data_IF_594434143232
#
_entry.id   IF_594434143232
#
_cell.length_a   1.000
_cell.length_b   1.000
_cell.length_c   1.000
_cell.angle_alpha   90.00
_cell.angle_beta   90.00
_cell.angle_gamma   90.00
#
_symmetry.space_group_name_H-M   'P 1'
#
loop_
_entity.id
_entity.type
_entity.pdbx_description
1 polymer ?
#
# COMPACT_ATOMS: atom_id res chain seq x y z
N UNK A 1 -3.89 3.55 -7.52
CA UNK A 1 -4.37 3.15 -6.23
C UNK A 1 -5.22 1.93 -6.93
N UNK A 2 -4.97 0.97 -5.95
CA UNK A 2 -5.39 -0.42 -6.27
C UNK A 2 -6.20 -0.75 -5.29
N UNK A 3 -7.24 -1.43 -5.78
CA UNK A 3 -8.74 -2.91 -5.49
C UNK A 3 -7.83 -4.32 -5.59
N UNK A 4 -8.11 -4.93 -4.50
CA UNK A 4 -7.50 -6.20 -4.08
C UNK A 4 -8.30 -7.43 -5.09
N UNK A 5 -7.77 -7.97 -6.00
CA UNK A 5 -8.23 -9.07 -6.71
C UNK A 5 -7.72 -10.27 -6.42
N UNK A 6 -8.48 -11.68 -6.17
CA UNK A 6 -7.37 -13.06 -6.03
C UNK A 6 -8.82 -14.19 -6.67
N UNK A 7 -8.79 -14.37 -7.42
CA UNK A 7 -9.26 -15.98 -7.55
C UNK A 7 -8.51 -17.34 -8.02
N UNK A 8 -8.58 -17.96 -6.54
CA UNK A 8 -8.00 -19.22 -5.99
C UNK A 8 -8.48 -20.64 -5.57
N UNK A 9 -8.60 -20.96 -6.97
CA UNK A 9 -9.72 -22.08 -6.17
C UNK A 9 -11.13 -22.05 -5.85
N UNK A 10 -11.50 -21.96 -4.35
CA UNK A 10 -12.53 -21.69 -3.49
C UNK A 10 -12.84 -19.99 -3.15
N UNK A 11 -11.71 -19.77 -3.03
CA UNK A 11 -10.95 -18.56 -2.04
C UNK A 11 -11.35 -17.08 -3.67
N UNK A 12 -12.47 -16.62 -3.66
CA UNK A 12 -12.85 -15.27 -4.85
C UNK A 12 -13.04 -14.27 -4.36
N UNK A 13 -12.21 -12.72 -4.02
CA UNK A 13 -12.30 -11.87 -3.44
C UNK A 13 -11.83 -10.82 -4.75
N UNK A 14 -13.02 -9.87 -4.65
CA UNK A 14 -13.08 -8.79 -5.54
C UNK A 14 -13.67 -7.38 -5.29
N UNK A 15 -12.59 -6.66 -4.66
CA UNK A 15 -12.82 -5.38 -4.14
C UNK A 15 -13.37 -4.59 -4.75
N UNK A 16 -13.77 -4.67 -6.13
CA UNK A 16 -14.26 -3.30 -7.16
C UNK A 16 -15.76 -3.72 -6.98
N UNK A 17 -15.95 -5.33 -6.33
CA UNK A 17 -17.40 -5.06 -6.70
C UNK A 17 -18.48 -4.49 -5.66
N UNK A 18 -17.71 -3.71 -4.49
CA UNK A 18 -18.17 -2.88 -3.31
C UNK A 18 -17.44 -1.43 -3.01
N UNK A 19 -16.28 -1.39 -4.08
CA UNK A 19 -15.63 0.15 -3.40
C UNK A 19 -15.22 0.26 -4.81
N UNK A 20 -14.66 1.60 -5.03
CA UNK A 20 -14.69 2.39 -6.06
C UNK A 20 -13.13 2.80 -5.45
N UNK A 21 -11.93 2.51 -6.85
CA UNK A 21 -10.82 3.03 -6.40
C UNK A 21 -10.37 4.41 -6.42
N UNK A 22 -9.38 5.06 -5.66
CA UNK A 22 -9.31 6.66 -5.76
C UNK A 22 -8.78 7.03 -7.47
N UNK A 23 -8.61 8.06 -7.08
CA UNK A 23 -7.93 8.58 -8.57
C UNK A 23 -6.64 9.49 -8.29
N UNK A 24 -6.54 10.34 -7.23
CA UNK A 24 -5.05 11.10 -6.99
C UNK A 24 -4.32 9.94 -5.93
N UNK A 25 -2.62 10.21 -6.33
CA UNK A 25 -2.22 10.45 -5.09
C UNK A 25 -2.07 11.15 -3.96
N UNK A 26 -2.61 10.78 -2.95
CA UNK A 26 -2.55 11.83 -1.65
C UNK A 26 -1.25 11.76 -0.44
N UNK A 27 -0.46 13.09 -0.44
CA UNK A 27 0.36 12.89 0.14
C UNK A 27 0.08 14.48 1.14
N UNK A 28 0.16 14.39 2.88
CA UNK A 28 0.14 15.43 3.62
C UNK A 28 0.86 16.08 4.24
N UNK A 29 1.30 17.71 4.37
CA UNK A 29 2.51 17.89 4.92
C UNK A 29 1.85 17.48 6.45
N UNK A 30 2.95 17.32 7.51
CA UNK A 30 2.43 17.50 8.90
C UNK A 30 4.15 17.73 9.72
N UNK A 31 3.93 17.71 11.21
CA UNK A 31 5.09 18.56 12.18
C UNK A 31 6.19 17.31 12.17
N UNK A 32 5.46 16.08 11.63
CA UNK A 32 6.33 14.84 11.77
C UNK A 32 7.13 15.10 10.05
N UNK A 33 7.17 15.61 9.54
CA UNK A 33 7.50 15.53 8.03
C UNK A 33 6.31 15.08 7.08
N UNK A 34 6.70 15.09 5.19
CA UNK A 34 5.78 14.87 4.82
C UNK A 34 5.12 13.42 4.61
N UNK A 35 3.91 13.00 4.75
CA UNK A 35 2.97 11.73 4.65
C UNK A 35 2.89 11.43 3.97
N UNK A 36 2.89 10.18 3.24
CA UNK A 36 1.92 9.37 1.97
C UNK A 36 1.18 8.68 2.33
N UNK A 37 -0.02 8.30 1.52
CA UNK A 37 -1.02 7.80 2.11
C UNK A 37 -1.37 6.29 0.82
N UNK A 38 -1.43 5.15 1.30
CA UNK A 38 -1.53 3.91 0.67
C UNK A 38 -2.62 3.10 1.77
N UNK A 39 -3.00 1.74 1.05
CA UNK A 39 -3.44 1.21 1.60
C UNK A 39 -3.39 -0.30 1.22
N UNK A 40 -3.21 -1.34 1.49
CA UNK A 40 -3.61 -2.50 1.62
C UNK A 40 -2.17 -3.07 0.57
N UNK A 41 -3.54 -3.35 -0.46
CA UNK A 41 -2.97 -3.70 -1.89
C UNK A 41 -1.80 -2.67 -2.73
N UNK A 42 -2.19 -2.11 -2.53
CA UNK A 42 -1.28 -0.46 -2.91
C UNK A 42 0.30 -0.76 -2.83
N UNK A 43 0.59 -2.10 -1.49
CA UNK A 43 2.19 -1.82 -1.06
C UNK A 43 2.90 -2.89 -2.10
N UNK A 44 1.77 -3.90 -3.56
CA UNK A 44 2.65 -4.38 -4.31
C UNK A 44 2.77 -3.64 -5.57
N UNK A 45 2.40 -2.11 -5.88
CA UNK A 45 2.63 -1.16 -6.90
C UNK A 45 3.49 -0.15 -6.73
N UNK A 46 4.94 -0.41 -6.65
CA UNK A 46 6.22 0.72 -6.46
C UNK A 46 5.86 1.85 -7.18
N UNK A 47 4.89 1.85 -8.28
CA UNK A 47 4.91 3.14 -8.81
C UNK A 47 4.02 4.87 -8.39
N UNK A 48 2.99 3.81 -7.22
CA UNK A 48 2.52 4.52 -6.74
C UNK A 48 2.75 5.63 -5.28
N UNK A 49 4.13 4.71 -4.65
CA UNK A 49 4.87 5.62 -3.96
C UNK A 49 5.83 6.77 -4.64
N UNK A 50 6.21 6.10 -6.02
CA UNK A 50 7.23 6.86 -6.30
C UNK A 50 6.54 8.38 -7.05
N UNK A 51 4.99 8.20 -7.21
CA UNK A 51 4.20 9.23 -7.29
C UNK A 51 4.15 10.21 -6.59
N UNK A 52 4.38 9.46 -4.96
CA UNK A 52 4.12 10.35 -3.76
C UNK A 52 5.07 11.75 -3.51
N UNK A 53 6.68 11.59 -4.22
CA UNK A 53 7.33 12.83 -4.16
C UNK A 53 7.87 12.98 -3.05
N UNK A 54 8.94 12.55 -2.61
CA UNK A 54 9.58 13.28 -1.13
C UNK A 54 9.00 12.94 0.06
N UNK A 55 8.62 12.21 0.43
CA UNK A 55 8.08 11.35 1.63
C UNK A 55 8.90 11.14 2.72
N UNK A 56 8.86 11.70 4.01
CA UNK A 56 9.36 11.23 5.04
C UNK A 56 8.84 9.96 6.00
N UNK A 57 7.28 9.60 5.77
CA UNK A 57 6.55 8.93 6.36
C UNK A 57 5.35 8.22 5.05
N UNK A 58 5.12 6.71 5.35
CA UNK A 58 4.16 6.10 4.91
C UNK A 58 3.64 5.40 5.44
N UNK A 59 2.02 5.70 5.40
CA UNK A 59 1.12 5.33 6.35
C UNK A 59 0.64 4.07 5.40
N UNK A 60 0.34 2.81 5.79
CA UNK A 60 -0.15 1.83 4.48
C UNK A 60 -1.01 0.75 5.73
N UNK A 61 -2.15 1.43 6.30
CA UNK A 61 -2.97 0.35 7.13
C UNK A 61 -2.81 -0.71 5.96
N UNK A 62 -3.73 -1.86 6.57
CA UNK A 62 -3.73 -3.29 5.66
C UNK A 62 -4.02 -4.43 6.33
N UNK A 63 -5.08 -5.31 5.73
CA UNK A 63 -5.47 -6.49 6.29
C UNK A 63 -4.89 -7.31 4.73
N UNK A 64 -3.34 -8.05 5.01
CA UNK A 64 -3.44 -9.14 4.44
C UNK A 64 -4.05 -10.08 4.50
N UNK A 65 -3.97 -11.12 3.81
CA UNK A 65 -4.69 -12.98 3.63
C UNK A 65 -3.56 -13.75 4.32
N UNK A 66 -3.66 -14.29 5.55
CA UNK A 66 -2.77 -15.25 6.10
C UNK A 66 -1.72 -16.10 5.25
N UNK A 67 -1.98 -16.35 4.19
CA UNK A 67 -1.11 -17.53 3.53
C UNK A 67 -0.03 -15.89 2.66
N UNK A 68 -0.78 -15.08 2.08
CA UNK A 68 -0.05 -13.95 1.74
C UNK A 68 1.05 -12.73 2.47
N UNK A 69 0.31 -12.86 3.81
CA UNK A 69 1.13 -11.83 4.64
C UNK A 69 2.26 -12.91 4.94
N UNK A 70 2.02 -13.88 5.12
CA UNK A 70 3.79 -14.30 5.59
C UNK A 70 4.61 -14.50 4.70
N UNK A 71 4.50 -14.06 3.57
CA UNK A 71 4.97 -14.68 2.14
C UNK A 71 5.44 -13.64 1.90
N UNK A 72 4.70 -12.25 1.94
CA UNK A 72 4.93 -11.09 1.19
C UNK A 72 4.72 -9.60 2.05
N UNK A 73 4.37 -9.62 3.25
CA UNK A 73 4.39 -8.57 4.19
C UNK A 73 5.28 -7.84 4.22
N UNK A 74 5.95 -8.63 5.26
CA UNK A 74 7.22 -7.83 5.64
C UNK A 74 8.62 -7.96 4.42
N UNK A 75 8.74 -7.81 3.29
CA UNK A 75 9.10 -7.84 1.83
C UNK A 75 8.82 -6.63 1.66
N UNK A 76 7.38 -6.86 1.21
CA UNK A 76 6.85 -5.06 0.95
C UNK A 76 7.34 -4.21 1.29
N UNK A 77 6.99 -4.33 2.60
CA UNK A 77 7.34 -3.33 3.76
C UNK A 77 8.07 -2.48 3.67
N UNK A 78 9.35 -3.42 4.22
CA UNK A 78 10.47 -2.84 3.72
C UNK A 78 10.71 -2.42 2.33
N UNK A 79 10.84 -2.84 1.05
CA UNK A 79 11.17 -2.48 0.04
C UNK A 79 10.57 -0.95 0.20
N UNK A 80 9.00 -1.11 0.35
CA UNK A 80 8.42 0.76 0.13
C UNK A 80 9.66 1.61 1.25
N UNK A 81 10.09 1.28 2.47
CA UNK A 81 10.91 2.01 3.34
C UNK A 81 12.29 2.10 2.49
N UNK A 82 12.87 1.41 1.75
CA UNK A 82 14.21 1.40 1.41
C UNK A 82 13.78 1.97 0.45
N UNK A 83 13.26 1.68 -0.52
CA UNK A 83 13.25 2.33 -1.69
C UNK A 83 13.40 3.75 -2.24
N UNK A 84 12.02 4.02 -1.30
CA UNK A 84 11.74 5.65 -1.06
C UNK A 84 12.57 6.67 0.12
N UNK A 85 13.60 5.96 0.83
CA UNK A 85 13.79 6.26 1.96
C UNK A 85 13.17 7.14 3.08
N UNK A 86 11.84 6.21 3.30
CA UNK A 86 10.90 7.00 4.43
C UNK A 86 10.81 5.79 5.27
N UNK A 87 10.09 6.12 6.58
CA UNK A 87 9.99 5.20 7.48
C UNK A 87 8.41 4.74 7.01
N UNK A 88 8.06 3.26 7.32
CA UNK A 88 6.73 3.03 6.43
C UNK A 88 5.75 2.72 8.22
N UNK A 89 4.50 2.87 8.20
CA UNK A 89 4.22 2.78 9.43
C UNK A 89 2.92 1.92 8.71
N UNK A 90 2.70 0.77 8.82
CA UNK A 90 1.98 -0.72 8.54
C UNK A 90 1.60 -1.55 9.44
#
# INVERSE_FOLDING_TARGET
IHLFGLQLGHEHYAEEKTIKAGNKVVTVDSPFGRIGLSICYDLRFPELFRLMNNVDIILAPAAFTAITGKAHWEVLVRARAVENMAYVIA
#
